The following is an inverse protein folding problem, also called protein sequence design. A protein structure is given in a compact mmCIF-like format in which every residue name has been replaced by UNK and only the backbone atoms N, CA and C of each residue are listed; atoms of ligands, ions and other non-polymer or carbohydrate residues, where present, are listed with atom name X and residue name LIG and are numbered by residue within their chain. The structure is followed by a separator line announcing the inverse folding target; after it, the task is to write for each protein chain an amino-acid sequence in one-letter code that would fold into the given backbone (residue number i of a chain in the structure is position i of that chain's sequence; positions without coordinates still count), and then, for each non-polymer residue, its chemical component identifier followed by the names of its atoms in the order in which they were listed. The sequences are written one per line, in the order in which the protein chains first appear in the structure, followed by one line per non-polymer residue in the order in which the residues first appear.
data_IF_746876352880
#
_entry.id   IF_746876352880
#
_cell.length_a   1.000
_cell.length_b   1.000
_cell.length_c   1.000
_cell.angle_alpha   90.00
_cell.angle_beta   90.00
_cell.angle_gamma   90.00
#
_symmetry.space_group_name_H-M   'P 1'
#
loop_
_entity.id
_entity.type
_entity.pdbx_description
1 polymer ?
#
# COMPACT_ATOMS: atom_id res chain seq x y z
N UNK A 1 5.79 -39.79 -4.37
CA UNK A 1 4.21 -39.45 -3.91
C UNK A 1 3.96 -38.28 -2.79
N UNK A 2 3.49 -37.08 -2.93
CA UNK A 2 3.22 -36.48 -1.65
C UNK A 2 2.14 -37.46 -0.41
N UNK A 3 2.92 -37.48 0.18
CA UNK A 3 2.44 -38.67 1.63
C UNK A 3 1.29 -37.94 2.71
N UNK A 4 0.72 -36.45 1.86
CA UNK A 4 -0.51 -35.68 2.73
C UNK A 4 -1.06 -35.83 1.74
N UNK A 5 -2.56 -35.67 2.47
CA UNK A 5 -3.57 -34.69 1.38
C UNK A 5 -3.09 -33.07 1.43
N UNK A 6 -4.29 -32.49 0.81
CA UNK A 6 -3.78 -31.15 1.20
C UNK A 6 -4.72 -30.60 2.49
N UNK A 7 -5.68 -31.13 2.80
CA UNK A 7 -6.29 -30.70 3.96
C UNK A 7 -5.78 -31.30 5.07
N UNK A 8 -4.40 -32.54 5.16
CA UNK A 8 -3.71 -32.81 6.35
C UNK A 8 -2.22 -32.02 6.24
N UNK A 9 -2.14 -31.48 4.91
CA UNK A 9 -1.25 -30.43 4.65
C UNK A 9 -1.48 -29.07 5.27
N UNK A 10 -2.57 -28.49 5.03
CA UNK A 10 -3.25 -27.44 5.87
C UNK A 10 -3.58 -26.94 7.13
N UNK A 11 -3.68 -28.57 8.02
CA UNK A 11 -3.92 -28.92 9.27
C UNK A 11 -2.68 -28.78 10.30
N UNK A 12 -1.53 -29.38 9.30
CA UNK A 12 -0.37 -29.64 10.22
C UNK A 12 0.14 -28.01 10.04
N UNK A 13 0.31 -27.41 8.79
CA UNK A 13 0.70 -25.74 8.73
C UNK A 13 0.23 -25.06 9.70
N UNK A 14 -0.80 -25.41 10.29
CA UNK A 14 -2.04 -24.19 11.04
C UNK A 14 -1.75 -24.73 12.56
N UNK A 15 -1.17 -26.03 12.99
CA UNK A 15 -0.98 -26.40 14.31
C UNK A 15 0.12 -26.11 14.56
N UNK A 16 0.97 -26.22 13.28
CA UNK A 16 2.29 -25.69 14.17
C UNK A 16 2.48 -23.89 13.69
N UNK A 17 2.26 -23.38 12.94
CA UNK A 17 2.60 -22.18 12.89
C UNK A 17 1.90 -21.08 14.13
N UNK A 18 0.28 -21.44 14.54
CA UNK A 18 0.21 -21.30 15.79
C UNK A 18 0.73 -21.71 17.34
N UNK A 19 1.62 -23.02 17.12
CA UNK A 19 2.19 -23.02 18.04
C UNK A 19 3.67 -22.61 18.39
N UNK A 20 4.59 -22.05 17.27
CA UNK A 20 5.80 -21.47 17.10
C UNK A 20 5.39 -19.81 17.05
N UNK A 21 4.53 -19.27 17.69
CA UNK A 21 4.21 -17.75 18.69
C UNK A 21 5.74 -17.43 18.94
N UNK A 22 5.65 -18.06 19.98
CA UNK A 22 7.30 -17.26 20.80
C UNK A 22 8.31 -17.53 20.08
N UNK A 23 8.43 -18.24 19.35
CA UNK A 23 9.50 -19.02 18.38
C UNK A 23 10.06 -17.24 17.28
N UNK A 24 8.82 -17.18 16.34
CA UNK A 24 8.53 -16.45 15.85
C UNK A 24 9.05 -14.96 16.50
N UNK A 25 8.53 -14.22 17.86
CA UNK A 25 8.72 -13.57 18.47
C UNK A 25 10.29 -13.35 18.54
N UNK A 26 11.01 -14.32 19.51
CA UNK A 26 12.19 -14.48 19.66
C UNK A 26 13.23 -14.17 18.06
N UNK A 27 12.68 -14.36 17.01
CA UNK A 27 12.78 -14.63 15.86
C UNK A 27 13.51 -13.14 15.48
N UNK A 28 12.14 -12.30 15.54
CA UNK A 28 12.10 -10.71 15.39
C UNK A 28 12.94 -10.15 16.18
N UNK A 29 12.79 -10.67 17.72
CA UNK A 29 13.61 -9.39 18.55
C UNK A 29 15.30 -9.86 18.29
N UNK A 30 15.82 -10.87 17.48
CA UNK A 30 17.02 -10.87 17.06
C UNK A 30 17.51 -10.30 16.06
N UNK A 31 16.43 -9.84 15.19
CA UNK A 31 16.61 -9.06 13.68
C UNK A 31 17.61 -7.57 14.11
N UNK A 32 18.63 -7.72 14.15
CA UNK A 32 19.56 -5.91 14.63
C UNK A 32 20.07 -5.06 13.47
N UNK A 33 19.54 -5.70 12.10
CA UNK A 33 19.38 -4.55 11.25
C UNK A 33 17.99 -4.60 10.53
N UNK A 34 17.77 -3.34 9.96
CA UNK A 34 16.38 -2.84 9.78
C UNK A 34 16.35 -3.88 8.14
N UNK A 35 15.31 -4.68 7.89
CA UNK A 35 14.90 -5.71 7.16
C UNK A 35 14.23 -4.78 5.68
N UNK A 36 13.69 -3.16 6.05
CA UNK A 36 13.84 -2.45 4.96
C UNK A 36 14.65 -2.00 4.29
N UNK A 37 15.64 -1.74 5.17
CA UNK A 37 16.70 -0.49 4.39
C UNK A 37 17.46 -1.85 3.93
N UNK A 38 17.72 -3.08 4.11
CA UNK A 38 18.69 -3.92 3.17
C UNK A 38 17.70 -3.81 2.26
N UNK A 39 16.07 -3.73 1.69
CA UNK A 39 15.28 -4.01 1.21
C UNK A 39 15.52 -3.00 0.13
N UNK A 40 15.10 -1.96 0.74
CA UNK A 40 16.02 -0.51 -0.23
C UNK A 40 17.31 -0.44 -1.01
N UNK A 41 18.07 -1.44 -0.54
CA UNK A 41 19.25 -1.64 -1.21
C UNK A 41 19.27 -2.48 -2.22
N UNK A 42 18.11 -3.06 -2.56
CA UNK A 42 17.81 -4.10 -3.56
C UNK A 42 16.96 -4.40 -5.00
N UNK A 43 16.82 -2.33 -4.87
CA UNK A 43 15.43 -2.11 -5.75
C UNK A 43 15.25 -2.53 -6.99
N UNK A 44 16.91 -2.22 -7.37
CA UNK A 44 16.93 -2.42 -9.37
C UNK A 44 16.74 -4.16 -9.29
N UNK A 45 17.18 -5.13 -8.42
CA UNK A 45 16.73 -6.60 -8.58
C UNK A 45 15.53 -6.73 -8.34
N UNK A 46 14.55 -5.78 -7.20
CA UNK A 46 12.97 -6.25 -7.64
C UNK A 46 12.52 -5.60 -9.00
N UNK A 47 12.90 -4.46 -9.59
CA UNK A 47 12.85 -3.57 -10.83
C UNK A 47 12.70 -4.93 -12.09
N UNK A 48 13.84 -5.54 -12.30
CA UNK A 48 14.61 -6.71 -13.02
C UNK A 48 13.63 -7.88 -12.74
N UNK A 49 13.29 -8.26 -11.62
CA UNK A 49 12.09 -9.89 -11.40
C UNK A 49 10.71 -9.14 -11.63
N UNK A 50 10.10 -8.40 -11.19
CA UNK A 50 9.12 -7.49 -11.88
C UNK A 50 8.91 -7.49 -13.20
N UNK A 51 9.58 -6.95 -14.04
CA UNK A 51 9.40 -7.07 -15.64
C UNK A 51 9.76 -7.97 -16.07
N UNK A 52 10.58 -9.59 -15.68
CA UNK A 52 10.59 -10.64 -16.49
C UNK A 52 9.15 -11.23 -15.69
N UNK A 53 8.66 -10.82 -14.67
CA UNK A 53 7.23 -11.39 -14.16
C UNK A 53 6.04 -11.32 -15.17
N UNK A 54 6.14 -10.27 -15.44
CA UNK A 54 5.45 -9.37 -16.48
C UNK A 54 5.24 -10.11 -18.16
N UNK A 55 6.47 -9.90 -18.47
CA UNK A 55 6.97 -10.64 -19.92
C UNK A 55 7.00 -12.11 -19.55
N UNK A 56 6.74 -12.82 -18.62
CA UNK A 56 6.30 -14.27 -18.88
C UNK A 56 5.40 -14.76 -18.76
N UNK A 57 3.95 -13.28 -18.25
CA UNK A 57 2.68 -13.40 -18.32
C UNK A 57 1.99 -13.84 -16.77
N UNK A 58 3.37 -14.34 -16.27
CA UNK A 58 2.89 -14.87 -14.67
C UNK A 58 2.28 -13.79 -13.46
N UNK A 59 2.10 -12.59 -13.84
CA UNK A 59 1.27 -11.93 -13.35
C UNK A 59 -0.17 -11.62 -13.97
N UNK A 60 -0.41 -11.84 -15.80
CA UNK A 60 -1.43 -11.61 -15.76
C UNK A 60 -2.32 -13.04 -15.36
N UNK A 61 -1.91 -14.60 -15.51
CA UNK A 61 -2.27 -15.67 -15.03
C UNK A 61 -2.82 -15.72 -14.02
N UNK A 62 -2.02 -14.85 -12.64
CA UNK A 62 -2.54 -14.56 -11.57
C UNK A 62 -3.87 -13.71 -11.25
N UNK A 63 -3.99 -12.58 -12.09
CA UNK A 63 -4.72 -11.54 -11.73
C UNK A 63 -5.91 -12.19 -12.47
N UNK A 64 -5.75 -13.21 -13.63
CA UNK A 64 -7.21 -13.95 -14.30
C UNK A 64 -8.07 -14.96 -13.41
N UNK A 65 -6.95 -15.00 -12.89
CA UNK A 65 -7.84 -16.01 -11.85
C UNK A 65 -8.89 -16.23 -10.71
N UNK A 66 -8.57 -14.50 -10.59
CA UNK A 66 -9.94 -14.27 -9.16
C UNK A 66 -10.83 -13.95 -9.90
N UNK A 67 -11.74 -14.68 -10.08
CA UNK A 67 -13.51 -14.02 -10.13
C UNK A 67 -14.08 -12.47 -9.69
N UNK A 68 -14.62 -12.06 -9.73
CA UNK A 68 -15.33 -10.88 -9.68
C UNK A 68 -16.14 -11.27 -7.92
N UNK A 69 -16.51 -11.99 -8.54
CA UNK A 69 -17.60 -12.77 -7.15
C UNK A 69 -16.60 -13.55 -5.80
N UNK A 70 -15.45 -14.23 -6.44
CA UNK A 70 -14.27 -14.67 -5.27
C UNK A 70 -14.27 -13.29 -4.76
N UNK A 71 -13.72 -12.38 -5.61
CA UNK A 71 -13.01 -10.85 -5.17
C UNK A 71 -14.15 -10.06 -4.14
N UNK A 72 -15.43 -9.98 -4.45
CA UNK A 72 -16.65 -9.52 -3.60
C UNK A 72 -16.82 -10.47 -2.23
N UNK A 73 -16.93 -11.42 -2.33
CA UNK A 73 -16.54 -12.41 -0.98
C UNK A 73 -15.46 -12.36 -0.26
N UNK A 74 -14.51 -12.11 -0.55
CA UNK A 74 -12.85 -11.79 0.06
C UNK A 74 -12.95 -10.43 0.61
N UNK A 75 -12.94 -9.89 -0.10
CA UNK A 75 -13.25 -8.28 -0.09
C UNK A 75 -14.61 -7.92 1.31
N UNK A 76 -15.55 -8.36 1.19
CA UNK A 76 -16.76 -8.00 2.36
C UNK A 76 -17.05 -8.77 3.37
N UNK A 77 -16.02 -10.24 3.78
CA UNK A 77 -15.67 -10.97 4.75
C UNK A 77 -14.32 -10.83 5.58
N UNK A 78 -13.34 -10.28 4.68
CA UNK A 78 -12.02 -9.88 5.26
C UNK A 78 -11.22 -9.12 4.88
N UNK A 79 -11.67 -7.94 3.82
CA UNK A 79 -11.42 -7.07 3.61
C UNK A 79 -11.78 -5.78 4.49
N UNK A 80 -12.96 -5.64 4.78
CA UNK A 80 -13.70 -4.50 4.85
C UNK A 80 -13.66 -4.51 6.39
N UNK A 81 -14.13 -5.85 7.36
CA UNK A 81 -13.54 -6.05 8.80
C UNK A 81 -12.63 -5.83 8.95
N UNK A 82 -11.25 -5.82 8.00
CA UNK A 82 -10.40 -5.31 8.87
C UNK A 82 -9.84 -3.81 8.44
N UNK A 83 -10.59 -2.91 7.70
CA UNK A 83 -10.38 -1.34 7.34
C UNK A 83 -10.03 -0.74 8.59
N UNK A 84 -11.54 -1.23 9.62
CA UNK A 84 -11.67 -0.25 11.04
C UNK A 84 -10.01 -0.53 11.67
N UNK A 85 -9.98 -1.79 12.07
CA UNK A 85 -8.68 -2.25 12.77
C UNK A 85 -7.92 -1.49 12.15
N UNK A 86 -7.30 -1.52 10.88
CA UNK A 86 -6.21 -0.56 10.23
C UNK A 86 -6.05 0.73 10.50
N UNK A 87 -7.21 1.14 10.45
CA UNK A 87 -7.84 3.03 10.38
C UNK A 87 -7.50 3.26 12.54
N UNK A 88 -7.59 2.52 13.06
CA UNK A 88 -7.52 2.81 14.42
C UNK A 88 -6.06 3.01 14.75
N UNK A 89 -5.46 1.73 14.17
CA UNK A 89 -3.85 1.78 14.16
C UNK A 89 -3.26 2.95 13.43
N UNK A 90 -3.50 3.14 12.25
CA UNK A 90 -2.83 3.93 11.30
C UNK A 90 -2.85 5.28 11.44
N UNK A 91 -3.75 5.88 12.96
CA UNK A 91 -4.59 7.09 12.84
C UNK A 91 -3.35 8.13 13.10
N UNK A 92 -2.23 7.36 13.99
CA UNK A 92 -0.77 8.63 14.20
C UNK A 92 -0.29 8.90 12.41
N UNK A 93 -0.23 7.93 11.86
CA UNK A 93 0.59 7.74 10.40
C UNK A 93 -0.19 8.88 9.45
N UNK A 94 -1.42 8.82 9.51
CA UNK A 94 -2.36 9.94 8.61
C UNK A 94 -2.39 11.09 9.06
N UNK A 95 -2.28 11.74 10.46
CA UNK A 95 -2.60 13.04 11.65
C UNK A 95 -1.31 13.40 10.78
N UNK A 96 -0.04 12.68 10.99
CA UNK A 96 1.13 13.17 11.01
C UNK A 96 1.48 13.56 9.17
N UNK A 97 0.74 12.97 8.18
CA UNK A 97 0.75 13.20 6.66
C UNK A 97 -0.23 14.10 6.33
N UNK A 98 -1.58 14.38 7.64
CA UNK A 98 -2.11 15.51 7.22
C UNK A 98 -1.31 17.01 8.09
N UNK A 99 -0.29 16.53 8.71
CA UNK A 99 0.43 18.36 9.27
C UNK A 99 1.00 18.62 8.37
N UNK A 100 1.80 17.97 7.40
CA UNK A 100 2.43 18.06 6.16
C UNK A 100 1.33 18.26 4.84
N UNK A 101 0.49 18.10 4.41
CA UNK A 101 -0.23 18.07 3.20
C UNK A 101 -0.98 19.40 3.70
N UNK A 102 -1.92 19.44 4.70
CA UNK A 102 -2.89 20.71 4.80
C UNK A 102 -2.41 22.22 4.93
N UNK A 103 -0.84 21.98 5.54
CA UNK A 103 -0.62 23.76 5.20
C UNK A 103 0.05 23.88 3.73
N UNK A 104 0.35 22.84 3.04
CA UNK A 104 0.29 23.10 1.68
C UNK A 104 -0.53 23.32 0.57
N UNK A 105 -1.89 22.37 1.08
CA UNK A 105 -2.97 22.77 0.48
C UNK A 105 -3.35 24.21 0.51
N UNK A 106 -3.09 24.61 2.08
CA UNK A 106 -3.49 26.15 2.43
C UNK A 106 -2.64 27.13 1.56
N UNK A 107 -1.45 27.10 1.61
CA UNK A 107 -0.44 27.39 0.64
C UNK A 107 -0.67 27.67 -0.69
N UNK A 108 -1.08 26.67 -1.02
CA UNK A 108 -1.57 26.80 -2.76
C UNK A 108 -2.90 27.16 -2.94
N UNK A 109 -3.96 27.17 -2.22
CA UNK A 109 -5.12 27.77 -1.95
C UNK A 109 -4.51 29.39 -2.26
N UNK A 110 -4.12 29.79 -1.34
CA UNK A 110 -3.98 30.89 -1.21
C UNK A 110 -3.12 32.07 -2.30
N UNK A 111 -2.48 31.03 -2.82
CA UNK A 111 -1.64 31.33 -4.43
C UNK A 111 -3.17 31.90 -5.37
N UNK A 112 -3.64 30.44 -5.24
CA UNK A 112 -5.21 30.62 -6.73
C UNK A 112 -5.84 31.86 -6.23
N UNK A 113 -6.65 32.23 -4.66
CA UNK A 113 -7.38 33.66 -4.45
C UNK A 113 -6.42 34.77 -5.36
N UNK A 114 -5.77 34.73 -5.65
CA UNK A 114 -5.19 35.72 -6.43
C UNK A 114 -4.69 35.94 -7.79
N UNK A 115 -5.92 34.92 -8.40
CA UNK A 115 -5.86 34.41 -9.93
C UNK A 115 -7.18 35.11 -10.24
N UNK A 116 -7.62 35.87 -11.36
CA UNK A 116 -8.59 35.97 -11.49
C UNK A 116 -9.51 34.65 -11.47
N UNK A 117 -10.94 34.97 -11.65
CA UNK A 117 -12.19 34.07 -11.28
C UNK A 117 -13.66 33.99 -12.49
N UNK A 118 -13.12 35.69 -12.77
CA UNK A 118 -14.69 35.68 -13.96
C UNK A 118 -15.17 35.25 -14.80
N UNK A 119 -14.07 34.60 -16.04
CA UNK A 119 -14.50 33.48 -16.76
C UNK A 119 -13.68 32.01 -16.64
N UNK A 120 -14.54 31.54 -17.77
CA UNK A 120 -14.25 29.60 -17.75
C UNK A 120 -13.17 29.66 -17.81
N UNK A 121 -12.39 30.50 -18.63
CA UNK A 121 -10.81 30.06 -18.56
C UNK A 121 -9.75 30.63 -17.26
N UNK A 122 -10.27 30.83 -16.60
CA UNK A 122 -10.30 32.04 -15.48
C UNK A 122 -9.91 30.86 -14.51
N UNK A 123 -10.93 30.51 -14.40
CA UNK A 123 -11.57 28.94 -13.69
C UNK A 123 -10.76 27.63 -14.08
N UNK A 124 -10.13 27.23 -15.37
CA UNK A 124 -9.64 26.36 -15.99
C UNK A 124 -8.35 26.57 -14.98
N UNK A 125 -7.70 27.73 -15.68
CA UNK A 125 -6.26 28.45 -15.39
C UNK A 125 -6.31 27.71 -13.18
N UNK A 126 -7.39 28.43 -12.63
CA UNK A 126 -7.18 28.12 -11.00
C UNK A 126 -6.88 26.76 -11.18
N UNK A 127 -7.68 25.41 -11.71
CA UNK A 127 -7.86 23.99 -11.19
C UNK A 127 -6.61 23.32 -11.72
N UNK A 128 -5.77 24.10 -13.39
CA UNK A 128 -4.76 23.12 -13.50
C UNK A 128 -3.52 23.88 -12.86
N UNK A 129 -3.59 24.95 -12.32
CA UNK A 129 -2.68 25.55 -11.06
C UNK A 129 -2.37 24.75 -9.97
N UNK A 130 -3.41 24.58 -9.61
CA UNK A 130 -3.33 23.69 -7.91
C UNK A 130 -3.13 22.41 -8.24
N UNK A 131 -3.45 21.42 -9.38
CA UNK A 131 -3.35 20.44 -9.87
C UNK A 131 -1.88 20.40 -9.84
N UNK A 132 -1.02 21.16 -10.86
CA UNK A 132 0.59 21.45 -10.96
C UNK A 132 1.10 21.12 -9.35
N UNK A 133 0.55 22.07 -8.17
CA UNK A 133 0.96 22.47 -7.38
C UNK A 133 0.85 21.31 -6.38
N UNK A 134 -0.13 20.53 -6.45
CA UNK A 134 0.10 19.44 -5.66
C UNK A 134 0.69 18.25 -6.11
N UNK A 135 1.08 18.44 -7.67
CA UNK A 135 2.22 17.45 -7.86
C UNK A 135 3.56 17.85 -7.52
N UNK A 136 3.55 19.09 -6.83
CA UNK A 136 5.05 19.29 -6.23
C UNK A 136 5.15 19.02 -4.88
N UNK A 137 4.29 18.33 -4.30
CA UNK A 137 4.45 18.09 -3.38
C UNK A 137 4.89 17.01 -2.81
N UNK A 138 5.90 17.07 -1.74
CA UNK A 138 6.99 15.98 -1.50
C UNK A 138 6.81 15.70 0.09
N UNK A 139 6.65 14.75 0.64
CA UNK A 139 6.38 14.30 1.86
C UNK A 139 8.21 14.27 2.40
N UNK A 140 8.65 14.75 3.66
CA UNK A 140 8.93 14.52 4.35
C UNK A 140 9.58 13.09 5.12
N UNK A 141 10.74 12.73 4.35
CA UNK A 141 10.75 11.17 4.43
C UNK A 141 11.33 10.80 5.69
#
# INVERSE_FOLDING_TARGET
MAKLTPAEFREKLQRRLKQSQTDIQNGVNRVSVSPTSQAAKKLDKMRQRWIDAMDSGKIQRGLNRVSVESWKEMMLQKGVPRISEGIDRAGPKIEAFAEEILPYIDKARAELDTMPDVTLEDNIQRMSSFVRKMAEFKRKG
#
